data_IF_281293423605
#
_entry.id   IF_281293423605
#
_cell.length_a   1.000
_cell.length_b   1.000
_cell.length_c   1.000
_cell.angle_alpha   90.00
_cell.angle_beta   90.00
_cell.angle_gamma   90.00
#
_symmetry.space_group_name_H-M   'P 1'
#
loop_
_entity.id
_entity.type
_entity.pdbx_description
1 polymer ?
#
# COMPACT_ATOMS: atom_id res chain seq x y z
N UNK A 1 27.37 15.27 26.91
CA UNK A 1 26.14 14.92 26.53
C UNK A 1 26.15 15.14 25.34
N UNK A 2 25.58 13.80 24.75
CA UNK A 2 25.48 13.51 23.84
C UNK A 2 23.91 14.00 23.39
N UNK A 3 24.00 15.36 22.53
CA UNK A 3 22.48 15.66 22.59
C UNK A 3 21.93 14.47 21.28
N UNK A 4 20.85 13.65 21.48
CA UNK A 4 20.71 12.86 20.81
C UNK A 4 20.05 12.84 19.59
N UNK A 5 20.53 12.61 18.73
CA UNK A 5 19.99 12.71 17.38
C UNK A 5 18.03 12.44 17.56
N UNK A 6 17.66 13.33 17.52
CA UNK A 6 16.38 13.58 16.65
C UNK A 6 15.99 12.80 15.41
N UNK A 7 15.65 11.62 15.55
CA UNK A 7 15.77 10.72 13.93
C UNK A 7 14.65 11.14 13.18
N UNK A 8 14.48 12.50 12.69
CA UNK A 8 13.30 13.01 11.61
C UNK A 8 12.43 11.71 10.68
N UNK A 9 11.72 11.52 11.16
CA UNK A 9 10.84 10.91 10.60
C UNK A 9 10.50 11.53 9.27
N UNK A 10 10.05 10.62 8.04
CA UNK A 10 9.17 11.53 7.07
C UNK A 10 8.15 10.33 7.05
N UNK A 11 7.06 11.16 6.63
CA UNK A 11 5.44 10.62 6.48
C UNK A 11 5.13 10.98 5.18
N UNK A 12 4.61 10.09 4.67
CA UNK A 12 4.16 10.01 3.02
C UNK A 12 2.75 9.61 3.19
N UNK A 13 1.48 10.58 3.04
CA UNK A 13 0.65 10.14 2.51
C UNK A 13 0.73 10.09 1.37
N UNK A 14 -0.58 8.89 0.54
CA UNK A 14 -0.63 8.22 -0.55
C UNK A 14 -2.04 8.20 -0.29
N UNK A 15 -2.99 8.45 -1.17
CA UNK A 15 -4.55 8.11 -1.79
C UNK A 15 -4.71 7.67 -3.20
N UNK A 16 -4.70 6.51 -3.36
CA UNK A 16 -4.75 6.05 -4.62
C UNK A 16 -6.46 6.87 -5.37
N UNK A 17 -6.35 7.05 -6.73
CA UNK A 17 -7.71 7.88 -7.23
C UNK A 17 -8.37 6.52 -7.24
N UNK A 18 -9.76 6.39 -6.93
CA UNK A 18 -10.86 6.06 -7.24
C UNK A 18 -10.81 5.02 -8.68
N UNK A 19 -9.67 4.16 -8.93
CA UNK A 19 -10.21 3.46 -10.56
C UNK A 19 -11.39 2.83 -10.33
N UNK A 20 -12.38 3.54 -11.29
CA UNK A 20 -13.62 2.21 -11.39
C UNK A 20 -13.00 0.64 -11.54
N UNK A 21 -12.04 -0.05 -11.40
CA UNK A 21 -11.60 -1.22 -12.00
C UNK A 21 -12.48 -1.94 -10.59
N UNK A 22 -14.05 -2.82 -11.41
CA UNK A 22 -14.57 -3.76 -10.73
C UNK A 22 -13.63 -5.13 -10.84
N UNK A 23 -13.24 -6.04 -10.03
CA UNK A 23 -12.97 -6.99 -9.78
C UNK A 23 -13.26 -8.03 -10.67
N UNK A 24 -12.93 -8.72 -11.60
CA UNK A 24 -13.84 -9.41 -12.34
C UNK A 24 -12.49 -11.36 -11.90
N UNK A 25 -13.35 -12.51 -11.67
CA UNK A 25 -13.11 -13.73 -11.82
C UNK A 25 -12.21 -14.26 -13.33
N UNK A 26 -11.55 -15.12 -13.18
CA UNK A 26 -10.84 -15.43 -14.73
C UNK A 26 -12.43 -15.56 -15.84
N UNK A 27 -13.11 -15.93 -15.08
CA UNK A 27 -14.65 -16.18 -16.36
C UNK A 27 -14.94 -15.04 -16.39
N UNK A 28 -14.49 -13.73 -16.03
CA UNK A 28 -15.41 -12.39 -16.28
C UNK A 28 -16.29 -12.13 -15.05
N UNK A 29 -17.14 -13.05 -14.20
CA UNK A 29 -17.77 -12.51 -13.63
C UNK A 29 -17.14 -12.03 -12.16
N UNK A 30 -18.19 -11.07 -11.46
CA UNK A 30 -18.00 -9.96 -10.33
C UNK A 30 -17.18 -11.19 -9.14
N UNK A 31 -16.16 -11.03 -8.34
CA UNK A 31 -15.49 -11.69 -7.87
C UNK A 31 -16.34 -11.10 -6.21
N UNK A 32 -17.05 -12.20 -5.64
CA UNK A 32 -18.28 -12.01 -4.77
C UNK A 32 -18.00 -12.25 -3.23
N UNK A 33 -16.77 -12.83 -3.37
CA UNK A 33 -16.38 -12.89 -1.93
C UNK A 33 -16.21 -11.98 -0.95
N UNK A 34 -16.58 -12.03 0.37
CA UNK A 34 -16.54 -11.22 1.60
C UNK A 34 -15.18 -10.62 1.65
N UNK A 35 -13.75 -11.51 1.69
CA UNK A 35 -12.44 -11.14 1.89
C UNK A 35 -12.19 -10.07 0.45
N UNK A 36 -12.61 -10.87 -0.83
CA UNK A 36 -11.78 -9.84 -1.85
C UNK A 36 -12.88 -8.55 -2.07
N UNK A 37 -14.00 -8.42 -1.30
CA UNK A 37 -14.38 -6.76 -1.09
C UNK A 37 -13.25 -5.99 -0.02
N UNK A 38 -13.26 -6.96 0.99
CA UNK A 38 -12.88 -5.97 1.86
C UNK A 38 -11.50 -5.62 1.43
N UNK A 39 -10.64 -6.47 0.46
CA UNK A 39 -9.33 -6.03 0.25
C UNK A 39 -9.44 -4.95 -0.99
N UNK A 40 -10.33 -4.68 -1.68
CA UNK A 40 -10.12 -3.62 -2.69
C UNK A 40 -10.42 -2.37 -1.98
N UNK A 41 -11.48 -2.61 -0.65
CA UNK A 41 -11.73 -1.43 -0.02
C UNK A 41 -10.92 -0.51 0.94
N UNK A 42 -9.57 -1.16 1.60
CA UNK A 42 -8.41 -1.69 2.13
C UNK A 42 -7.59 -0.66 1.44
N UNK A 43 -7.46 -1.02 0.11
CA UNK A 43 -6.76 -0.52 -1.58
C UNK A 43 -7.24 0.74 -1.75
N UNK A 44 -8.16 0.85 -1.57
CA UNK A 44 -9.35 2.40 -1.77
C UNK A 44 -8.87 3.65 -0.12
N UNK A 45 -8.71 2.76 0.51
CA UNK A 45 -8.53 3.70 1.93
C UNK A 45 -6.92 4.39 1.54
N UNK A 46 -7.08 5.71 1.98
CA UNK A 46 -5.58 6.37 2.30
C UNK A 46 -4.65 5.75 2.93
N UNK A 47 -3.17 5.75 2.64
CA UNK A 47 -1.98 5.03 3.48
C UNK A 47 -1.10 6.42 4.14
N UNK A 48 -1.26 6.27 5.10
CA UNK A 48 -0.10 6.70 5.71
C UNK A 48 1.29 6.28 5.82
N UNK A 49 2.27 6.42 5.21
CA UNK A 49 3.31 5.25 5.23
C UNK A 49 4.56 6.22 6.04
N UNK A 50 4.92 5.53 7.19
CA UNK A 50 6.24 6.10 8.50
C UNK A 50 7.53 5.65 7.47
N UNK A 51 8.76 6.72 6.92
CA UNK A 51 10.01 5.77 6.47
C UNK A 51 11.24 6.68 7.69
N UNK A 52 12.17 5.61 7.67
CA UNK A 52 13.38 6.21 8.30
C UNK A 52 13.85 7.13 7.54
N UNK A 53 15.17 7.45 8.26
CA UNK A 53 16.08 8.77 7.52
C UNK A 53 16.97 7.98 6.41
N UNK A 54 16.98 6.65 6.45
CA UNK A 54 17.91 6.15 4.89
C UNK A 54 17.26 6.28 4.39
N UNK A 55 15.94 5.95 3.91
CA UNK A 55 15.18 6.02 3.07
C UNK A 55 14.93 7.32 2.62
N UNK A 56 15.64 8.92 2.88
CA UNK A 56 15.56 10.54 2.83
C UNK A 56 15.76 9.76 0.92
N UNK A 57 16.21 9.52 0.73
CA UNK A 57 16.61 9.58 -0.81
C UNK A 57 15.86 8.39 -1.79
N UNK A 58 14.71 7.90 -1.49
CA UNK A 58 13.54 7.08 -1.62
C UNK A 58 12.60 8.08 -1.94
N UNK A 59 11.88 7.86 -3.11
CA UNK A 59 11.03 9.12 -3.88
C UNK A 59 9.61 8.12 -2.69
N UNK A 60 8.43 8.98 -2.49
CA UNK A 60 7.29 8.41 -2.27
C UNK A 60 6.68 7.71 -2.85
N UNK A 61 6.63 7.19 -4.27
CA UNK A 61 6.27 6.62 -5.45
C UNK A 61 7.11 5.01 -5.07
N UNK A 62 8.16 5.35 -4.58
CA UNK A 62 9.06 3.86 -4.50
C UNK A 62 8.57 2.89 -3.28
N UNK A 63 8.60 4.22 -2.23
CA UNK A 63 8.18 3.99 -1.17
C UNK A 63 6.59 3.37 -0.97
N UNK A 64 5.68 3.73 -1.87
CA UNK A 64 4.38 3.25 -1.88
C UNK A 64 4.56 1.50 -2.70
N UNK A 65 5.19 1.53 -3.53
CA UNK A 65 5.38 0.64 -4.42
C UNK A 65 6.30 -0.87 -3.62
N UNK A 66 7.14 -0.52 -2.89
CA UNK A 66 7.36 -1.40 -1.42
C UNK A 66 6.43 -1.48 -0.73
N UNK A 67 5.46 -1.14 -0.10
CA UNK A 67 4.35 -1.05 0.78
C UNK A 67 3.51 -2.08 0.04
N UNK A 68 3.08 -1.52 -1.32
CA UNK A 68 2.24 -2.40 -2.06
C UNK A 68 2.35 -4.05 -2.26
N UNK A 69 3.58 -3.76 -2.85
CA UNK A 69 4.26 -5.27 -2.60
C UNK A 69 4.13 -6.12 -1.10
N UNK A 70 4.41 -6.10 -0.18
CA UNK A 70 4.13 -6.32 0.62
C UNK A 70 2.82 -6.52 1.57
N UNK A 71 2.02 -5.33 0.49
CA UNK A 71 0.74 -5.83 1.24
C UNK A 71 0.23 -7.10 -0.05
N UNK A 72 0.71 -7.15 -0.85
CA UNK A 72 0.58 -8.26 -1.81
C UNK A 72 0.99 -9.69 -1.75
N UNK A 73 1.77 -9.80 -0.65
CA UNK A 73 2.16 -11.01 0.10
C UNK A 73 1.26 -11.22 1.23
N UNK A 74 0.56 -10.16 2.16
CA UNK A 74 0.03 -10.23 3.31
C UNK A 74 -1.20 -10.98 3.26
N UNK A 75 -1.84 -10.50 1.93
CA UNK A 75 -2.97 -10.68 1.23
C UNK A 75 -3.37 -12.14 0.33
N UNK A 76 -2.36 -12.62 0.25
CA UNK A 76 -2.22 -14.28 -0.02
C UNK A 76 -2.12 -14.02 -1.76
N UNK A 77 -1.07 -12.97 -2.16
CA UNK A 77 -1.39 -12.67 -3.77
C UNK A 77 -2.18 -14.04 -5.02
N UNK A 78 -3.08 -14.16 -5.09
CA UNK A 78 -3.80 -14.73 -6.39
C UNK A 78 -3.57 -14.17 -7.60
N UNK A 79 -2.12 -14.19 -8.42
CA UNK A 79 -2.08 -14.36 -10.23
C UNK A 79 -0.34 -14.45 -9.88
N UNK A 80 -0.05 -16.16 -10.06
CA UNK A 80 0.50 -16.56 -11.44
C UNK A 80 -0.63 -17.98 -11.34
#
# INVERSE_FOLDING_TARGET
MRLGVFDVARLILHADQTRGRRHTTLKGERRLGKQSRQHAQREAEPWLLMVCQQMAQVSAGQVVAIYRRWMQIELGGSAI
#
